data_IF_540235892510
#
_entry.id   IF_540235892510
#
_cell.length_a   1.000
_cell.length_b   1.000
_cell.length_c   1.000
_cell.angle_alpha   90.00
_cell.angle_beta   90.00
_cell.angle_gamma   90.00
#
_symmetry.space_group_name_H-M   'P 1'
#
loop_
_entity.id
_entity.type
_entity.pdbx_description
1 polymer ?
#
# COMPACT_ATOMS: atom_id res chain seq x y z
N UNK A 1 46.63 22.75 35.15
CA UNK A 1 47.22 21.48 33.87
C UNK A 1 45.63 21.10 33.47
N UNK A 2 44.71 21.54 32.89
CA UNK A 2 43.71 21.47 32.18
C UNK A 2 44.06 20.64 30.59
N UNK A 3 44.27 19.67 29.98
CA UNK A 3 43.87 19.00 28.40
C UNK A 3 44.05 17.75 28.39
N UNK A 4 43.48 17.00 28.90
CA UNK A 4 42.42 16.01 28.04
C UNK A 4 41.06 15.82 27.74
N UNK A 5 40.33 16.85 27.24
CA UNK A 5 39.25 16.81 26.79
C UNK A 5 39.94 17.46 25.00
N UNK A 6 39.96 16.73 24.24
CA UNK A 6 40.03 17.23 23.16
C UNK A 6 40.65 16.11 21.69
N UNK A 7 40.07 14.89 21.78
CA UNK A 7 40.42 13.96 20.70
C UNK A 7 39.30 13.81 20.02
N UNK A 8 38.40 14.98 19.39
CA UNK A 8 37.27 14.78 18.57
C UNK A 8 37.40 16.65 17.73
N UNK A 9 38.78 16.29 17.00
CA UNK A 9 38.90 16.92 15.69
C UNK A 9 39.93 16.90 15.36
N UNK A 10 39.41 15.78 13.53
CA UNK A 10 40.25 15.70 12.82
C UNK A 10 39.85 14.90 11.71
N UNK A 11 38.80 14.98 11.10
CA UNK A 11 38.21 13.98 9.90
C UNK A 11 37.26 14.90 8.76
N UNK A 12 38.59 16.21 7.97
CA UNK A 12 38.44 16.80 7.20
C UNK A 12 37.10 16.97 6.07
N UNK A 13 36.71 18.57 6.60
CA UNK A 13 36.11 19.26 5.38
C UNK A 13 36.73 19.78 4.43
N UNK A 14 36.53 20.10 3.02
CA UNK A 14 37.08 21.03 2.17
C UNK A 14 37.62 19.93 0.99
N UNK A 15 37.23 20.13 -0.19
CA UNK A 15 36.88 20.70 -1.21
C UNK A 15 35.83 20.70 -1.95
N UNK A 16 34.11 21.54 -2.56
CA UNK A 16 34.69 22.46 -3.37
C UNK A 16 34.10 22.06 -5.09
N UNK A 17 33.00 22.23 -5.53
CA UNK A 17 32.47 22.42 -6.76
C UNK A 17 33.48 22.40 -7.78
N UNK A 18 33.30 21.42 -8.86
CA UNK A 18 33.43 21.51 -10.49
C UNK A 18 32.20 21.95 -10.86
N UNK A 19 32.16 23.02 -11.55
CA UNK A 19 31.13 23.67 -12.81
C UNK A 19 30.83 23.31 -13.50
N UNK A 20 29.49 23.06 -13.82
CA UNK A 20 29.34 23.23 -15.33
C UNK A 20 30.40 23.50 -16.34
N UNK A 21 30.08 21.92 -17.15
CA UNK A 21 29.99 22.02 -18.61
C UNK A 21 28.81 22.29 -19.23
N UNK A 22 28.67 23.04 -19.70
CA UNK A 22 27.39 23.63 -20.78
C UNK A 22 27.86 23.40 -22.08
N UNK A 23 27.29 22.00 -22.44
CA UNK A 23 27.28 21.67 -23.86
C UNK A 23 26.36 22.64 -24.79
N UNK A 24 27.05 23.56 -25.14
CA UNK A 24 27.04 24.70 -25.99
C UNK A 24 26.78 23.89 -27.30
N UNK A 25 26.32 22.59 -27.95
CA UNK A 25 25.50 22.34 -29.14
C UNK A 25 24.62 21.39 -29.06
N UNK A 26 23.19 21.95 -28.74
CA UNK A 26 22.29 20.99 -29.50
C UNK A 26 21.08 21.93 -29.43
N UNK A 27 21.11 22.82 -30.84
CA UNK A 27 19.64 23.24 -31.47
C UNK A 27 19.18 22.05 -31.61
N UNK A 28 17.65 21.03 -31.31
CA UNK A 28 16.73 20.44 -31.94
C UNK A 28 16.39 19.91 -31.09
N UNK A 29 15.08 20.41 -30.30
CA UNK A 29 14.23 18.61 -29.93
C UNK A 29 14.20 19.51 -28.60
N UNK A 30 12.97 20.15 -28.08
CA UNK A 30 12.28 20.50 -27.21
C UNK A 30 12.30 19.29 -26.17
N UNK A 31 12.70 18.47 -26.02
CA UNK A 31 12.40 17.17 -24.40
C UNK A 31 11.35 18.27 -23.58
N UNK A 32 10.03 18.37 -23.77
CA UNK A 32 9.29 18.59 -22.86
C UNK A 32 9.71 17.54 -21.64
N UNK A 33 10.13 17.89 -20.53
CA UNK A 33 10.14 17.36 -19.23
C UNK A 33 9.13 16.24 -18.90
N UNK A 34 9.25 15.41 -18.89
CA UNK A 34 7.91 14.20 -18.66
C UNK A 34 8.06 14.88 -17.23
N UNK A 35 6.25 14.91 -16.82
CA UNK A 35 5.97 14.83 -15.87
C UNK A 35 5.24 13.47 -15.01
N UNK A 36 6.19 13.39 -13.73
CA UNK A 36 5.21 11.96 -13.21
C UNK A 36 4.54 11.94 -11.95
N UNK A 37 4.03 13.46 -12.15
CA UNK A 37 3.08 14.05 -10.83
C UNK A 37 1.66 13.56 -11.44
N UNK A 38 0.88 13.49 -10.71
CA UNK A 38 -0.98 13.32 -10.79
C UNK A 38 -1.36 14.42 -10.92
N UNK A 39 -2.09 14.95 -12.18
CA UNK A 39 -2.99 16.21 -11.81
C UNK A 39 -3.41 16.63 -10.61
N UNK A 40 -3.87 17.60 -9.92
CA UNK A 40 -4.07 18.08 -9.20
C UNK A 40 -6.05 18.31 -8.86
N UNK A 41 -6.83 17.89 -9.79
CA UNK A 41 -7.90 17.77 -10.00
C UNK A 41 -8.99 16.61 -9.50
N UNK A 42 -8.38 15.81 -8.89
CA UNK A 42 -9.12 14.93 -8.31
C UNK A 42 -8.36 14.56 -6.67
N UNK A 43 -9.12 14.17 -5.68
CA UNK A 43 -8.62 13.58 -4.27
C UNK A 43 -9.65 12.91 -4.13
N UNK A 44 -8.57 11.42 -3.51
CA UNK A 44 -9.47 10.11 -2.67
C UNK A 44 -9.97 10.76 -1.55
N UNK A 45 -10.84 10.03 -1.35
CA UNK A 45 -11.36 10.26 -0.12
C UNK A 45 -10.99 8.97 0.56
N UNK A 46 -11.83 7.81 -0.05
CA UNK A 46 -11.71 6.00 0.23
C UNK A 46 -11.89 5.57 -0.51
N UNK A 47 -11.37 4.11 -0.19
CA UNK A 47 -11.14 3.18 -1.26
C UNK A 47 -11.73 1.44 -0.36
N UNK A 48 -12.60 1.37 -0.66
CA UNK A 48 -13.33 -0.45 -0.73
C UNK A 48 -12.23 -1.38 -1.71
N UNK A 49 -11.48 -1.86 -0.89
CA UNK A 49 -10.45 -3.01 -1.39
C UNK A 49 -11.07 -4.14 -1.17
N UNK A 50 -10.89 -4.80 -2.37
CA UNK A 50 -11.12 -6.71 -2.17
C UNK A 50 -10.42 -7.30 -3.08
N UNK A 51 -9.15 -8.38 -2.59
CA UNK A 51 -8.44 -8.69 -2.78
C UNK A 51 -8.95 -10.39 -2.76
N UNK A 52 -8.49 -11.34 -4.19
CA UNK A 52 -8.62 -12.81 -4.01
C UNK A 52 -7.10 -13.10 -4.45
N UNK A 53 -6.07 -13.01 -3.75
CA UNK A 53 -4.83 -13.82 -3.98
C UNK A 53 -4.77 -15.48 -4.15
N UNK A 54 -3.99 -15.43 -5.40
CA UNK A 54 -3.60 -17.32 -5.49
C UNK A 54 -2.31 -17.55 -5.22
N UNK A 55 -2.41 -18.19 -3.96
CA UNK A 55 -1.21 -18.93 -2.95
C UNK A 55 -0.83 -20.25 -3.01
N UNK A 56 -1.78 -20.86 -3.86
CA UNK A 56 -1.28 -22.11 -4.35
C UNK A 56 -0.36 -22.11 -4.93
N UNK A 57 0.26 -23.84 -5.40
CA UNK A 57 1.62 -23.93 -6.31
C UNK A 57 1.00 -23.54 -7.90
N UNK A 58 2.05 -22.31 -8.73
CA UNK A 58 2.13 -22.31 -9.92
C UNK A 58 1.30 -21.44 -9.95
N UNK A 59 0.28 -20.71 -9.38
CA UNK A 59 -0.67 -19.56 -9.69
C UNK A 59 0.37 -18.10 -8.66
N UNK A 60 0.51 -16.72 -9.87
CA UNK A 60 1.53 -16.06 -9.48
C UNK A 60 0.01 -14.96 -9.41
N UNK A 61 -0.67 -15.16 -9.60
CA UNK A 61 -1.97 -13.75 -9.59
C UNK A 61 -2.60 -13.44 -8.64
N UNK A 62 -3.51 -12.47 -8.45
CA UNK A 62 -4.75 -12.04 -7.63
C UNK A 62 -5.49 -11.42 -8.16
N UNK A 63 -6.56 -11.43 -7.98
CA UNK A 63 -8.27 -10.92 -8.70
C UNK A 63 -8.08 -9.93 -7.45
N UNK A 64 -8.60 -8.52 -8.26
CA UNK A 64 -8.55 -7.28 -7.55
C UNK A 64 -9.97 -6.48 -8.00
N UNK A 65 -10.49 -6.09 -6.76
CA UNK A 65 -11.70 -5.16 -7.11
C UNK A 65 -11.81 -3.85 -6.17
N UNK A 66 -11.79 -2.89 -6.89
CA UNK A 66 -11.76 -1.37 -6.12
C UNK A 66 -13.40 -0.85 -6.19
N UNK A 67 -13.89 -0.15 -5.20
CA UNK A 67 -14.25 1.32 -4.91
C UNK A 67 -14.19 2.18 -4.63
N UNK A 68 -13.28 3.29 -5.26
CA UNK A 68 -12.76 4.23 -4.70
C UNK A 68 -13.46 5.72 -4.91
N UNK A 69 -14.09 6.38 -3.90
CA UNK A 69 -14.39 7.19 -3.24
C UNK A 69 -13.65 8.49 -3.33
N UNK A 70 -13.73 9.73 -4.89
CA UNK A 70 -13.19 10.52 -5.45
C UNK A 70 -13.83 11.58 -5.09
N UNK A 71 -13.21 12.96 -4.92
CA UNK A 71 -13.58 14.44 -5.02
C UNK A 71 -12.62 15.02 -6.48
N UNK A 72 -13.67 15.25 -7.53
CA UNK A 72 -13.87 15.96 -8.52
C UNK A 72 -13.35 17.30 -8.51
N UNK A 73 -12.45 18.15 -8.60
CA UNK A 73 -12.20 19.22 -8.23
C UNK A 73 -12.42 20.20 -9.22
N UNK A 74 -12.17 19.81 -10.21
CA UNK A 74 -12.49 20.85 -11.94
C UNK A 74 -13.17 19.92 -12.87
N UNK A 75 -13.93 20.85 -13.56
CA UNK A 75 -14.24 19.90 -14.93
C UNK A 75 -13.68 19.41 -15.48
N UNK A 76 -13.49 17.91 -16.16
CA UNK A 76 -12.76 17.26 -16.67
C UNK A 76 -12.81 15.99 -17.66
N UNK A 77 -12.56 15.97 -18.59
CA UNK A 77 -13.03 14.56 -19.52
C UNK A 77 -12.31 13.18 -19.47
N UNK A 78 -11.32 13.81 -17.84
CA UNK A 78 -10.14 12.49 -18.48
C UNK A 78 -9.76 12.21 -16.48
N UNK A 79 -9.39 10.92 -16.10
CA UNK A 79 -9.11 10.74 -14.79
C UNK A 79 -7.97 9.93 -14.52
N UNK A 80 -7.10 10.89 -13.98
CA UNK A 80 -5.75 10.14 -13.99
C UNK A 80 -5.37 9.15 -12.93
N UNK A 81 -4.84 8.24 -12.49
CA UNK A 81 -4.36 7.31 -11.43
C UNK A 81 -2.86 6.64 -12.09
N UNK A 82 -2.37 6.02 -10.71
CA UNK A 82 -1.44 5.12 -10.67
C UNK A 82 -1.70 3.89 -11.31
N UNK A 83 -1.34 2.96 -12.04
CA UNK A 83 -1.51 1.41 -12.07
C UNK A 83 -0.04 0.90 -12.26
N UNK A 84 0.20 -0.31 -12.21
CA UNK A 84 1.55 -0.94 -13.35
C UNK A 84 1.15 -2.80 -12.67
N UNK A 85 1.23 -2.79 -14.07
CA UNK A 85 1.14 -4.44 -13.93
C UNK A 85 0.04 -5.62 -13.87
N UNK A 86 -1.30 -4.14 -13.85
CA UNK A 86 -2.53 -4.85 -13.68
C UNK A 86 -3.44 -4.95 -14.94
N UNK A 87 -4.16 -6.62 -15.05
CA UNK A 87 -4.91 -6.03 -16.26
C UNK A 87 -6.38 -5.74 -15.96
N UNK A 88 -6.41 -4.49 -16.37
CA UNK A 88 -7.81 -3.70 -16.06
C UNK A 88 -9.10 -4.69 -16.97
N UNK A 89 -10.23 -4.60 -15.89
CA UNK A 89 -11.28 -5.03 -16.57
C UNK A 89 -12.23 -3.88 -17.20
N UNK A 90 -12.48 -3.31 -18.48
CA UNK A 90 -12.38 -1.93 -19.02
C UNK A 90 -13.82 -2.37 -19.21
N UNK A 91 -14.62 -3.10 -19.52
CA UNK A 91 -16.26 -3.59 -19.71
C UNK A 91 -16.96 -3.62 -18.35
N UNK A 92 -16.44 -3.27 -16.98
CA UNK A 92 -16.92 -3.16 -15.86
C UNK A 92 -16.40 -1.67 -15.26
N UNK A 93 -15.09 -1.20 -15.58
CA UNK A 93 -14.88 0.09 -15.14
C UNK A 93 -16.05 1.00 -15.34
N UNK A 94 -16.67 2.00 -14.64
CA UNK A 94 -17.30 2.66 -14.20
C UNK A 94 -17.30 3.80 -13.42
N UNK A 95 -17.29 4.97 -13.42
CA UNK A 95 -17.51 5.90 -12.52
C UNK A 95 -18.77 6.45 -12.24
N UNK A 96 -19.19 5.97 -11.05
CA UNK A 96 -20.69 6.91 -10.52
C UNK A 96 -20.74 8.05 -9.76
N UNK A 97 -22.05 9.21 -10.37
CA UNK A 97 -21.98 10.11 -9.64
C UNK A 97 -22.85 10.15 -8.28
N UNK A 98 -22.85 11.07 -7.78
CA UNK A 98 -23.86 11.53 -6.53
C UNK A 98 -25.20 11.36 -6.75
N UNK A 99 -25.52 11.29 -7.92
CA UNK A 99 -26.95 11.29 -8.08
C UNK A 99 -27.33 9.64 -8.89
N UNK A 100 -26.30 8.96 -8.82
CA UNK A 100 -26.47 7.58 -9.00
C UNK A 100 -26.20 7.54 -10.66
N UNK A 101 -26.06 8.47 -11.31
CA UNK A 101 -25.73 8.15 -13.38
C UNK A 101 -24.62 7.47 -12.72
N UNK A 102 -24.19 6.40 -14.33
CA UNK A 102 -23.38 5.80 -14.20
C UNK A 102 -22.49 6.27 -15.67
N UNK A 103 -21.16 7.12 -15.56
CA UNK A 103 -20.40 7.25 -16.63
C UNK A 103 -19.26 5.93 -17.21
N UNK A 104 -19.40 5.78 -18.02
CA UNK A 104 -18.42 4.77 -18.39
C UNK A 104 -16.83 5.26 -19.37
N UNK A 105 -15.83 5.31 -19.24
CA UNK A 105 -14.79 5.26 -19.79
C UNK A 105 -15.09 5.01 -21.15
N UNK A 106 -14.79 5.50 -22.28
CA UNK A 106 -14.87 5.50 -23.69
C UNK A 106 -13.19 4.99 -23.73
N UNK A 107 -12.19 5.13 -23.31
CA UNK A 107 -10.99 4.86 -23.60
C UNK A 107 -10.18 4.85 -22.37
N UNK A 108 -8.93 3.47 -22.41
CA UNK A 108 -8.19 3.85 -21.33
C UNK A 108 -6.50 4.00 -21.59
N UNK A 109 -6.06 5.25 -21.94
CA UNK A 109 -4.31 5.04 -21.81
C UNK A 109 -3.75 5.32 -20.89
N UNK A 110 -2.49 4.03 -21.35
CA UNK A 110 -1.61 3.58 -20.10
C UNK A 110 -0.41 4.07 -20.77
N UNK A 111 0.78 4.56 -19.98
CA UNK A 111 1.88 5.25 -20.09
C UNK A 111 3.13 4.25 -19.18
N UNK A 112 3.51 3.48 -19.66
CA UNK A 112 4.83 2.66 -19.07
C UNK A 112 5.81 3.52 -18.30
N UNK A 113 5.97 4.96 -18.90
CA UNK A 113 7.07 5.57 -18.48
C UNK A 113 6.67 6.75 -17.17
N UNK A 114 5.48 6.56 -16.73
CA UNK A 114 5.07 7.46 -16.25
C UNK A 114 4.05 6.87 -14.89
N UNK A 115 3.66 5.46 -15.27
CA UNK A 115 3.04 4.28 -14.71
C UNK A 115 1.72 4.89 -14.47
N UNK A 116 1.17 5.83 -15.48
CA UNK A 116 -0.49 6.23 -15.07
C UNK A 116 -1.33 5.86 -16.06
N UNK A 117 -2.20 5.25 -15.51
CA UNK A 117 -3.50 5.12 -16.25
C UNK A 117 -4.51 6.40 -16.78
N UNK A 118 -4.69 6.65 -17.72
CA UNK A 118 -5.90 7.21 -18.10
C UNK A 118 -7.06 7.24 -18.28
N UNK A 119 -8.07 7.24 -17.29
CA UNK A 119 -9.55 6.86 -17.71
C UNK A 119 -10.53 8.13 -18.78
N UNK A 120 -10.76 8.08 -20.20
CA UNK A 120 -10.64 9.38 -20.82
C UNK A 120 -12.69 8.71 -20.85
N UNK A 121 -13.23 10.15 -21.01
CA UNK A 121 -14.86 10.12 -21.07
C UNK A 121 -15.08 11.03 -22.19
N UNK A 122 -16.53 10.90 -22.89
CA UNK A 122 -17.18 11.11 -23.78
C UNK A 122 -18.07 12.48 -23.11
N UNK A 123 -18.22 12.62 -21.87
CA UNK A 123 -18.53 13.71 -21.42
C UNK A 123 -18.11 14.37 -20.41
N UNK A 124 -17.97 15.41 -20.05
CA UNK A 124 -17.57 16.48 -19.45
C UNK A 124 -18.26 16.31 -17.76
N UNK A 125 -17.06 15.50 -16.81
CA UNK A 125 -17.77 15.57 -15.44
C UNK A 125 -17.42 16.37 -14.90
N UNK A 126 -18.57 17.12 -13.97
CA UNK A 126 -18.84 18.65 -13.41
C UNK A 126 -17.74 18.16 -12.11
N UNK A 127 -17.24 19.15 -11.26
CA UNK A 127 -17.35 18.89 -10.14
C UNK A 127 -17.96 18.05 -9.16
N UNK A 128 -17.65 17.18 -8.24
CA UNK A 128 -18.47 17.00 -7.09
C UNK A 128 -17.84 15.19 -6.74
N UNK A 129 -18.40 14.97 -5.98
CA UNK A 129 -18.07 13.43 -4.99
C UNK A 129 -18.85 11.94 -6.74
N UNK A 130 -17.82 11.43 -6.40
CA UNK A 130 -17.54 9.86 -7.72
C UNK A 130 -17.05 8.69 -6.84
N UNK A 131 -17.84 7.64 -7.08
CA UNK A 131 -17.24 6.21 -6.86
C UNK A 131 -16.81 5.31 -8.19
N UNK A 132 -15.47 5.27 -8.10
CA UNK A 132 -14.52 4.48 -9.15
C UNK A 132 -14.74 3.46 -8.77
N UNK A 133 -15.49 2.44 -9.94
CA UNK A 133 -15.41 1.20 -9.54
C UNK A 133 -14.71 0.93 -11.14
N UNK A 134 -13.31 -0.38 -10.10
CA UNK A 134 -12.52 -1.16 -11.25
C UNK A 134 -12.42 -2.47 -11.14
N UNK A 135 -12.45 -3.64 -11.80
CA UNK A 135 -11.98 -5.45 -11.52
C UNK A 135 -10.97 -5.32 -12.42
N UNK A 136 -9.73 -5.74 -11.69
CA UNK A 136 -8.51 -5.91 -12.56
C UNK A 136 -8.13 -7.47 -12.10
N UNK A 137 -6.96 -8.02 -13.03
CA UNK A 137 -6.04 -9.19 -12.75
C UNK A 137 -4.51 -8.73 -11.91
N UNK A 138 -3.48 -8.77 -10.86
CA UNK A 138 -2.66 -8.69 -10.81
C UNK A 138 -1.61 -9.46 -10.73
N UNK A 139 -0.03 -9.45 -10.41
CA UNK A 139 0.89 -10.52 -10.22
C UNK A 139 1.25 -10.20 -9.06
N UNK A 140 1.06 -11.73 -8.17
CA UNK A 140 2.12 -11.53 -7.48
C UNK A 140 3.51 -11.53 -7.68
N UNK A 141 4.61 -10.78 -7.34
CA UNK A 141 5.82 -10.40 -7.65
C UNK A 141 6.60 -11.54 -6.85
N UNK A 142 8.10 -11.63 -7.62
CA UNK A 142 9.31 -12.47 -6.65
C UNK A 142 9.88 -11.45 -6.61
N UNK A 143 9.95 -10.15 -6.26
CA UNK A 143 11.12 -8.94 -6.57
C UNK A 143 10.43 -8.09 -5.43
N UNK A 144 10.19 -9.00 -3.78
CA UNK A 144 9.51 -8.29 -3.00
C UNK A 144 9.02 -6.77 -2.75
N UNK A 145 8.46 -6.22 -3.81
CA UNK A 145 7.78 -5.29 -3.89
C UNK A 145 6.32 -5.31 -4.36
N UNK A 146 5.25 -4.14 -4.23
CA UNK A 146 3.98 -4.37 -4.24
C UNK A 146 3.78 -5.60 -3.59
N UNK A 147 2.69 -6.63 -4.06
CA UNK A 147 2.40 -7.29 -3.64
C UNK A 147 2.80 -8.93 -4.00
N UNK A 148 3.89 -9.16 -2.96
CA UNK A 148 4.83 -10.79 -3.19
C UNK A 148 4.38 -11.53 -2.40
N UNK A 149 4.76 -12.91 -3.21
CA UNK A 149 4.58 -13.97 -2.53
C UNK A 149 5.38 -15.17 -2.57
N UNK A 150 5.91 -15.47 -1.02
CA UNK A 150 7.20 -16.67 -0.69
C UNK A 150 6.57 -17.75 -0.68
N UNK A 151 7.88 -18.70 -0.05
CA UNK A 151 6.98 -20.24 -0.09
C UNK A 151 5.73 -20.25 1.18
N UNK A 152 5.79 -19.36 2.03
CA UNK A 152 5.09 -19.36 3.39
C UNK A 152 3.68 -18.24 3.32
N UNK A 153 3.80 -17.51 2.79
CA UNK A 153 2.99 -16.08 2.26
C UNK A 153 2.81 -15.64 1.01
N UNK A 154 1.79 -14.85 1.39
CA UNK A 154 1.48 -13.76 0.19
C UNK A 154 1.35 -12.58 1.10
N UNK A 155 2.16 -11.43 1.06
CA UNK A 155 2.54 -10.51 1.78
C UNK A 155 2.62 -8.89 0.75
N UNK A 156 2.87 -7.50 1.56
CA UNK A 156 2.64 -6.39 0.36
C UNK A 156 4.18 -5.68 0.86
N UNK A 157 4.96 -5.14 0.21
CA UNK A 157 5.88 -3.82 0.19
C UNK A 157 5.66 -3.10 -0.46
N UNK A 158 5.02 -1.87 -0.07
CA UNK A 158 4.56 -0.83 -0.75
C UNK A 158 4.77 0.76 -1.11
N UNK A 159 6.24 0.89 -0.46
CA UNK A 159 7.18 1.88 -0.58
C UNK A 159 8.43 1.60 -1.46
N UNK A 160 8.40 2.61 -2.28
CA UNK A 160 8.09 4.29 -2.18
C UNK A 160 6.67 4.54 -2.40
N UNK A 161 6.59 3.52 -4.09
CA UNK A 161 5.33 3.85 -5.32
C UNK A 161 5.08 2.40 -5.70
N UNK A 162 4.44 1.56 -4.61
CA UNK A 162 4.64 -0.21 -4.95
C UNK A 162 3.06 -0.48 -4.85
N UNK A 163 2.19 0.27 -4.35
CA UNK A 163 0.82 0.65 -4.12
C UNK A 163 0.11 0.21 -5.76
N UNK A 164 0.61 0.94 -6.04
CA UNK A 164 -0.16 1.07 -7.37
C UNK A 164 0.17 -0.22 -8.53
N UNK A 165 1.11 -1.65 -7.59
CA UNK A 165 1.01 -2.50 -8.68
C UNK A 165 0.25 -3.89 -7.74
N UNK A 166 -0.50 -3.45 -6.33
CA UNK A 166 -1.31 -4.16 -5.93
C UNK A 166 -3.12 -3.53 -5.95
N UNK A 167 -3.43 -2.12 -6.11
CA UNK A 167 -4.64 -1.73 -7.27
C UNK A 167 -4.55 -0.35 -7.38
N UNK A 168 -5.56 -0.17 -8.50
CA UNK A 168 -5.04 1.29 -9.33
C UNK A 168 -5.77 2.04 -8.02
N UNK A 169 -4.65 3.45 -7.71
CA UNK A 169 -4.56 4.28 -6.61
C UNK A 169 -4.13 5.65 -7.13
N UNK A 170 -4.75 6.97 -6.17
CA UNK A 170 -3.83 8.00 -6.39
C UNK A 170 -2.36 7.90 -5.96
N UNK A 171 -1.28 7.09 -6.08
CA UNK A 171 -0.22 6.64 -5.40
C UNK A 171 1.00 7.73 -5.20
N UNK A 172 0.69 8.83 -4.21
CA UNK A 172 1.32 10.09 -3.96
C UNK A 172 0.86 9.92 -2.42
N UNK A 173 2.26 9.89 -1.59
CA UNK A 173 2.01 10.31 -0.22
C UNK A 173 0.77 11.57 0.42
N UNK A 174 0.86 12.06 -0.36
CA UNK A 174 0.00 13.64 0.21
C UNK A 174 -1.62 13.28 -0.25
N UNK A 175 -1.61 12.36 -1.11
CA UNK A 175 -3.45 12.06 -1.54
C UNK A 175 -3.30 10.75 -0.72
N UNK A 176 -3.92 11.35 0.97
CA UNK A 176 -4.15 10.45 1.69
C UNK A 176 -5.77 10.07 1.60
N UNK A 177 -6.10 8.89 2.04
CA UNK A 177 -7.48 8.22 1.87
C UNK A 177 -7.50 7.13 3.50
N UNK A 178 -9.10 7.08 3.00
CA UNK A 178 -9.22 5.85 4.49
C UNK A 178 -9.38 4.59 3.66
N UNK A 179 -9.02 3.43 4.11
CA UNK A 179 -8.98 2.25 3.56
C UNK A 179 -9.83 0.98 4.46
N UNK A 180 -11.00 0.75 3.25
CA UNK A 180 -11.69 -1.13 3.87
C UNK A 180 -10.95 -1.86 3.17
N UNK A 181 -10.26 -3.22 3.80
CA UNK A 181 -9.44 -4.00 3.36
C UNK A 181 -10.43 -5.53 3.55
N UNK A 182 -10.73 -5.91 2.37
CA UNK A 182 -11.06 -7.43 2.44
C UNK A 182 -10.51 -8.63 1.78
N UNK A 183 -9.77 -9.22 2.12
CA UNK A 183 -9.12 -10.18 1.57
C UNK A 183 -10.18 -11.66 1.57
N UNK A 184 -10.27 -12.45 0.57
CA UNK A 184 -10.69 -13.86 -0.10
C UNK A 184 -9.57 -14.97 0.08
N UNK A 185 -9.21 -15.70 1.15
CA UNK A 185 -8.23 -16.77 0.92
C UNK A 185 -8.92 -17.81 1.51
N UNK A 186 -8.35 -19.12 1.53
CA UNK A 186 -8.53 -20.96 2.32
C UNK A 186 -8.37 -20.54 3.47
N UNK A 187 -9.72 -21.54 3.94
CA UNK A 187 -9.42 -21.30 5.59
C UNK A 187 -8.28 -22.40 6.38
N UNK A 188 -7.78 -22.71 5.97
CA UNK A 188 -5.92 -22.92 6.75
C UNK A 188 -4.94 -21.55 6.85
N UNK A 189 -5.55 -20.69 5.90
CA UNK A 189 -4.53 -19.62 5.72
C UNK A 189 -5.24 -18.45 6.85
N UNK A 190 -4.61 -17.41 7.19
CA UNK A 190 -5.32 -16.16 7.98
C UNK A 190 -4.55 -15.09 7.55
N UNK A 191 -5.83 -13.91 7.30
CA UNK A 191 -5.54 -12.66 6.54
C UNK A 191 -5.05 -11.88 7.93
N UNK A 192 -4.29 -11.43 7.60
CA UNK A 192 -3.43 -10.13 8.93
C UNK A 192 -3.72 -8.71 7.65
N UNK A 193 -4.41 -7.47 8.54
CA UNK A 193 -3.55 -6.19 7.91
C UNK A 193 -4.08 -4.77 8.66
N UNK A 194 -3.35 -3.81 8.01
CA UNK A 194 -3.81 -2.42 9.05
C UNK A 194 -4.17 -2.68 10.76
N UNK A 195 -5.68 -3.10 9.67
CA UNK A 195 -6.82 -2.69 10.72
C UNK A 195 -7.22 -3.97 11.65
N UNK A 196 -7.80 -4.23 13.05
CA UNK A 196 -8.77 -5.57 13.06
C UNK A 196 -9.24 -6.11 12.39
N UNK A 197 -9.72 -7.45 12.45
CA UNK A 197 -11.15 -7.94 11.65
C UNK A 197 -12.01 -8.16 12.23
N UNK A 198 -13.19 -7.23 11.30
CA UNK A 198 -13.86 -6.64 11.51
C UNK A 198 -15.30 -8.06 11.61
N UNK A 199 -15.03 -8.77 10.75
CA UNK A 199 -15.94 -10.03 10.21
C UNK A 199 -15.70 -11.17 9.25
N UNK A 200 -15.64 -12.40 9.27
CA UNK A 200 -15.64 -12.83 8.54
C UNK A 200 -17.12 -14.35 8.04
N UNK A 201 -16.51 -14.01 6.81
CA UNK A 201 -17.78 -14.84 5.74
C UNK A 201 -17.49 -15.94 5.06
N UNK A 202 -17.51 -17.25 5.33
CA UNK A 202 -17.84 -18.27 5.04
C UNK A 202 -18.25 -18.48 2.88
N UNK A 203 -17.36 -18.16 2.59
CA UNK A 203 -17.69 -18.57 0.79
C UNK A 203 -18.46 -19.85 0.96
N UNK A 204 -19.69 -19.95 0.79
CA UNK A 204 -20.83 -21.08 0.59
C UNK A 204 -20.71 -22.25 -0.51
N UNK A 205 -19.20 -22.07 -1.21
CA UNK A 205 -18.68 -22.61 -2.18
C UNK A 205 -18.15 -23.53 -1.71
N UNK A 206 -18.03 -25.18 -2.97
CA UNK A 206 -17.30 -26.26 -2.27
C UNK A 206 -15.51 -26.04 -2.19
N UNK A 207 -15.14 -25.33 -1.96
CA UNK A 207 -13.43 -24.73 -2.01
C UNK A 207 -13.23 -24.03 -0.51
N UNK A 208 -13.97 -24.53 0.21
CA UNK A 208 -13.40 -23.95 1.66
C UNK A 208 -12.67 -22.55 2.15
N UNK A 209 -12.99 -21.62 1.37
CA UNK A 209 -12.87 -20.39 1.33
C UNK A 209 -13.48 -19.44 1.99
N UNK A 210 -12.94 -18.15 2.50
CA UNK A 210 -13.09 -17.33 3.45
C UNK A 210 -12.97 -16.11 3.13
N UNK A 211 -13.75 -14.88 3.59
CA UNK A 211 -13.89 -13.33 3.38
C UNK A 211 -13.23 -13.34 4.37
N UNK A 212 -12.08 -12.68 4.95
CA UNK A 212 -11.73 -11.52 5.65
C UNK A 212 -11.95 -10.23 5.80
N UNK A 213 -12.51 -9.53 6.49
CA UNK A 213 -12.69 -7.67 6.10
C UNK A 213 -12.20 -7.37 7.36
N UNK A 214 -11.81 -5.84 7.05
CA UNK A 214 -10.86 -5.24 8.31
C UNK A 214 -11.83 -4.24 8.85
N UNK A 215 -11.68 -3.71 9.89
CA UNK A 215 -12.03 -2.23 10.19
C UNK A 215 -11.20 -1.08 9.02
N UNK A 216 -12.09 0.25 8.87
CA UNK A 216 -11.89 0.80 8.22
C UNK A 216 -10.72 1.71 8.88
N UNK A 217 -9.36 1.97 8.11
CA UNK A 217 -7.95 2.70 8.39
C UNK A 217 -8.55 3.72 9.17
N UNK A 218 -7.73 4.81 9.41
CA UNK A 218 -7.87 6.50 10.09
C UNK A 218 -7.24 6.47 8.51
N UNK A 219 -7.16 7.52 8.16
CA UNK A 219 -6.65 8.52 6.98
C UNK A 219 -5.15 8.73 7.02
N UNK A 220 -5.12 7.78 5.69
CA UNK A 220 -3.36 7.52 5.27
C UNK A 220 -2.87 7.15 4.33
N UNK A 221 -1.78 6.76 3.88
CA UNK A 221 -0.90 6.98 2.52
C UNK A 221 -0.98 6.01 2.48
N UNK A 222 -1.66 5.80 0.77
CA UNK A 222 -1.11 4.24 -0.10
C UNK A 222 0.00 3.47 0.18
N UNK A 223 1.01 4.13 0.43
CA UNK A 223 2.43 3.00 0.73
C UNK A 223 2.43 2.63 2.03
N UNK A 224 1.22 2.91 3.01
CA UNK A 224 1.27 2.49 4.80
C UNK A 224 0.01 1.42 4.35
N UNK A 225 -0.44 0.64 3.17
CA UNK A 225 -1.63 -0.38 3.37
C UNK A 225 -0.67 -1.38 3.59
N UNK A 226 -1.57 -2.31 4.05
CA UNK A 226 -0.99 -3.71 4.25
C UNK A 226 -1.27 -4.96 4.81
N UNK A 227 -1.08 -6.10 4.17
CA UNK A 227 -1.79 -7.03 4.47
C UNK A 227 -0.81 -8.08 4.06
N UNK A 228 -1.09 -9.41 4.91
CA UNK A 228 -0.81 -10.79 4.85
C UNK A 228 -1.66 -11.95 4.85
N UNK A 229 -1.42 -12.56 3.87
CA UNK A 229 -2.25 -14.35 4.16
C UNK A 229 -1.25 -15.47 4.39
N UNK A 230 -1.43 -15.90 5.29
CA UNK A 230 -0.14 -17.12 5.70
C UNK A 230 -0.87 -18.21 6.76
N UNK A 231 0.20 -19.09 6.49
CA UNK A 231 -0.40 -20.07 7.94
C UNK A 231 0.42 -19.89 9.39
N UNK A 232 0.60 -18.53 9.72
CA UNK A 232 1.46 -18.42 10.71
C UNK A 232 1.05 -18.04 12.02
N UNK A 233 1.50 -18.20 12.87
CA UNK A 233 1.14 -18.22 14.21
C UNK A 233 0.85 -16.80 15.10
N UNK A 234 -0.41 -16.90 15.26
CA UNK A 234 -0.30 -15.55 16.54
C UNK A 234 0.30 -15.49 17.65
N UNK A 235 1.42 -14.91 18.19
CA UNK A 235 1.93 -14.86 19.56
C UNK A 235 1.33 -13.09 20.08
N UNK A 236 0.03 -13.07 21.04
CA UNK A 236 -0.23 -12.13 21.45
C UNK A 236 0.38 -11.81 22.66
N UNK A 237 0.03 -9.99 23.22
CA UNK A 237 0.65 -10.30 24.34
C UNK A 237 -0.85 -10.08 25.57
N UNK A 238 -0.75 -10.07 26.58
CA UNK A 238 -1.71 -10.58 28.07
C UNK A 238 -3.12 -9.66 27.33
N UNK A 239 -3.10 -8.11 26.39
CA UNK A 239 -4.28 -7.56 26.42
C UNK A 239 -4.68 -7.72 24.99
N UNK A 240 -3.37 -8.39 24.02
CA UNK A 240 -4.24 -8.82 22.41
C UNK A 240 -3.42 -7.22 22.03
N UNK A 241 -2.98 -6.50 22.30
CA UNK A 241 -2.63 -4.93 21.64
C UNK A 241 -1.57 -5.13 21.05
N UNK A 242 -0.68 -6.06 21.22
CA UNK A 242 0.98 -6.40 21.00
C UNK A 242 0.80 -7.94 20.18
N UNK A 243 0.84 -7.86 19.04
CA UNK A 243 0.86 -9.34 18.37
C UNK A 243 2.54 -9.52 17.56
N UNK A 244 2.68 -10.77 17.47
CA UNK A 244 4.18 -11.14 16.64
C UNK A 244 3.16 -12.63 15.97
N UNK A 245 3.53 -12.29 14.91
CA UNK A 245 3.31 -13.14 13.14
C UNK A 245 4.34 -13.90 13.04
N UNK A 246 4.47 -14.98 12.83
CA UNK A 246 5.82 -15.66 12.65
C UNK A 246 5.25 -17.32 11.85
N UNK A 247 6.58 -18.08 11.56
CA UNK A 247 6.29 -18.95 11.85
C UNK A 247 6.29 -20.02 13.12
N UNK A 248 5.41 -21.28 13.23
CA UNK A 248 5.08 -21.65 14.30
C UNK A 248 6.45 -22.43 15.11
N UNK A 249 7.32 -22.16 14.08
CA UNK A 249 8.84 -22.98 14.86
C UNK A 249 9.07 -21.79 15.91
N UNK A 250 9.23 -20.51 15.01
CA UNK A 250 9.59 -19.19 15.59
C UNK A 250 9.01 -18.47 16.89
N UNK A 251 7.92 -19.13 17.38
CA UNK A 251 7.02 -18.62 18.11
C UNK A 251 7.35 -18.55 19.69
N UNK A 252 8.40 -19.70 20.16
CA UNK A 252 9.05 -19.74 21.41
C UNK A 252 10.17 -18.12 21.93
N UNK A 253 10.54 -17.74 20.24
CA UNK A 253 12.09 -16.57 20.07
C UNK A 253 10.88 -15.29 20.03
N UNK A 254 10.20 -15.08 20.14
CA UNK A 254 9.30 -14.10 19.71
C UNK A 254 9.08 -13.13 20.53
N UNK A 255 9.23 -13.50 22.45
CA UNK A 255 9.17 -13.21 23.46
C UNK A 255 10.31 -11.96 23.90
N UNK A 256 10.68 -11.70 23.25
CA UNK A 256 12.18 -10.66 23.23
C UNK A 256 11.63 -9.47 22.66
N UNK A 257 11.31 -9.93 20.73
CA UNK A 257 10.67 -8.89 19.96
C UNK A 257 9.27 -8.19 20.71
N UNK A 258 8.39 -9.00 21.20
CA UNK A 258 7.32 -8.66 21.75
C UNK A 258 7.15 -7.68 23.10
N UNK A 259 8.48 -8.47 24.08
CA UNK A 259 8.40 -6.94 24.91
C UNK A 259 8.94 -5.77 24.84
N UNK A 260 9.95 -5.76 23.55
CA UNK A 260 10.71 -4.58 23.14
C UNK A 260 9.59 -3.55 22.25
N UNK A 261 8.99 -4.17 21.72
CA UNK A 261 7.97 -3.48 21.27
C UNK A 261 6.95 -2.31 22.18
N UNK A 262 6.32 -3.33 22.98
CA UNK A 262 5.44 -3.01 24.34
C UNK A 262 5.90 -1.73 24.83
N UNK A 263 7.52 -2.09 25.08
CA UNK A 263 7.64 -1.19 26.21
C UNK A 263 8.59 -0.11 24.97
N UNK A 264 8.54 -0.14 23.89
CA UNK A 264 8.71 1.17 22.86
C UNK A 264 7.43 1.68 22.62
N UNK A 265 6.59 0.93 22.62
CA UNK A 265 5.02 1.65 22.43
C UNK A 265 4.73 2.52 23.62
N UNK A 266 5.01 2.14 24.69
CA UNK A 266 4.68 2.66 26.08
C UNK A 266 5.73 4.08 26.18
N UNK A 267 6.59 3.81 25.79
CA UNK A 267 8.00 5.06 26.09
C UNK A 267 7.33 6.18 24.68
N UNK A 268 7.26 5.54 23.52
CA UNK A 268 6.89 6.73 22.26
C UNK A 268 5.87 7.36 22.85
N UNK A 269 4.73 6.59 23.45
CA UNK A 269 3.34 7.18 24.11
C UNK A 269 3.08 8.17 25.15
N UNK A 270 4.33 8.22 26.12
CA UNK A 270 4.32 8.80 27.12
C UNK A 270 5.54 10.56 26.57
N UNK A 271 6.39 9.57 25.58
CA UNK A 271 7.29 11.11 25.32
C UNK A 271 6.68 11.74 24.15
N UNK A 272 5.70 11.45 23.44
CA UNK A 272 5.08 11.81 22.46
C UNK A 272 3.50 12.67 22.95
N UNK A 273 3.10 12.52 24.35
CA UNK A 273 1.54 12.53 24.59
C UNK A 273 0.85 12.29 23.94
N UNK A 274 0.77 11.27 22.66
CA UNK A 274 -0.19 11.05 22.02
C UNK A 274 -1.50 10.69 22.04
N UNK A 275 -2.20 10.93 21.97
CA UNK A 275 -3.85 10.36 22.08
C UNK A 275 -4.28 9.66 20.75
N UNK A 276 -3.51 9.44 19.91
CA UNK A 276 -4.12 8.83 18.69
C UNK A 276 -3.64 7.49 19.30
N UNK A 277 -4.71 6.35 19.16
CA UNK A 277 -4.23 4.83 19.55
C UNK A 277 -4.55 3.88 18.44
N UNK A 278 -3.73 3.20 18.07
CA UNK A 278 -4.35 2.02 16.83
C UNK A 278 -4.58 0.65 17.60
N UNK A 279 -5.72 0.53 17.43
CA UNK A 279 -6.45 -0.75 18.51
C UNK A 279 -5.28 -1.92 18.61
N UNK A 280 -4.48 -1.76 17.52
CA UNK A 280 -3.74 -3.13 17.74
C UNK A 280 -2.33 -2.97 16.72
N UNK A 281 -1.68 -3.20 17.19
CA UNK A 281 0.06 -3.27 16.70
C UNK A 281 0.45 -5.22 16.52
N UNK A 282 0.45 -5.07 15.32
CA UNK A 282 0.79 -6.45 14.93
C UNK A 282 1.89 -6.51 13.98
N UNK A 283 3.22 -7.33 14.36
CA UNK A 283 4.56 -7.39 14.21
C UNK A 283 5.02 -8.93 13.22
N UNK A 284 5.38 -8.72 11.91
CA UNK A 284 5.31 -10.07 11.03
C UNK A 284 6.56 -10.11 10.51
N UNK A 285 7.04 -11.45 10.95
CA UNK A 285 8.59 -11.78 10.50
C UNK A 285 8.38 -12.20 9.16
N UNK A 286 8.90 -11.69 8.11
CA UNK A 286 9.10 -12.47 6.80
C UNK A 286 10.10 -12.64 6.26
N UNK A 287 10.18 -13.96 6.29
CA UNK A 287 11.83 -14.59 5.25
C UNK A 287 12.06 -13.45 4.30
N UNK A 288 13.46 -13.19 4.04
CA UNK A 288 14.00 -13.04 2.99
C UNK A 288 12.89 -11.59 2.69
N UNK A 289 12.87 -10.13 3.90
CA UNK A 289 12.58 -9.15 3.23
C UNK A 289 13.63 -8.36 2.78
N UNK A 290 13.19 -7.43 2.20
CA UNK A 290 14.23 -6.53 1.39
C UNK A 290 14.82 -5.07 1.63
N UNK A 291 13.93 -4.80 2.91
CA UNK A 291 14.00 -3.33 3.68
C UNK A 291 14.48 -3.76 5.35
N UNK A 292 14.38 -4.51 5.58
CA UNK A 292 14.65 -5.17 7.25
C UNK A 292 13.75 -4.80 7.14
N UNK A 293 13.05 -3.85 7.76
CA UNK A 293 11.63 -3.68 8.33
C UNK A 293 11.19 -2.34 7.62
N UNK A 294 9.65 -2.18 7.73
CA UNK A 294 8.50 -1.69 6.91
C UNK A 294 7.82 -0.94 8.21
N UNK A 295 6.79 0.04 8.67
CA UNK A 295 6.21 0.69 9.57
C UNK A 295 4.40 0.69 9.07
N UNK A 296 4.33 0.10 8.48
CA UNK A 296 3.12 0.04 8.02
C UNK A 296 1.77 -0.07 8.95
N UNK A 297 0.56 1.11 8.87
CA UNK A 297 0.29 1.32 10.16
C UNK A 297 -0.97 0.22 10.85
N UNK A 298 -0.29 -0.18 12.06
CA UNK A 298 -0.64 -1.25 12.32
C UNK A 298 -0.25 -2.95 12.50
N UNK A 299 0.45 -2.65 11.14
CA UNK A 299 0.99 -4.22 10.94
C UNK A 299 2.39 -3.77 10.67
N UNK A 300 3.27 -4.31 11.54
CA UNK A 300 4.74 -3.87 10.82
C UNK A 300 5.64 -5.01 10.49
N UNK A 301 6.15 -5.10 9.16
CA UNK A 301 6.56 -6.48 9.00
C UNK A 301 8.20 -6.14 8.75
N UNK A 302 9.13 -7.20 9.36
CA UNK A 302 10.34 -7.41 9.41
C UNK A 302 11.09 -8.21 8.72
N UNK A 303 12.44 -8.27 8.55
CA UNK A 303 13.18 -9.54 7.97
C UNK A 303 13.16 -10.56 8.89
#
# INVERSE_FOLDING_TARGET
>A
MVFLRLLLSSGLIFAAATALLVDENSKNGSSEAVDYRLPDNVVPIHYNIKLIPYIEEDNFTFDGEIAASIEICEATRNLSLHAVNLTIDEAVTSLVDSNGDIHAPTTSDYDDLTEILVLNFEDELPPGTYVLNMKYVGILHNDLHGIFKTSWLATTHFEPTWARRAFPCWDEPALKATFNISIKHHQSYTAVSNMPIREQDTDGGEGGTVWTHFHTTPVMSTYLVAFTVSDYVRVPNADGTVNMWCRSELAPYSKLAQDAAEKAGQLLTWYTNSTDRVPKMDHLAVPEFSAGAMENWGLIIYL
#
